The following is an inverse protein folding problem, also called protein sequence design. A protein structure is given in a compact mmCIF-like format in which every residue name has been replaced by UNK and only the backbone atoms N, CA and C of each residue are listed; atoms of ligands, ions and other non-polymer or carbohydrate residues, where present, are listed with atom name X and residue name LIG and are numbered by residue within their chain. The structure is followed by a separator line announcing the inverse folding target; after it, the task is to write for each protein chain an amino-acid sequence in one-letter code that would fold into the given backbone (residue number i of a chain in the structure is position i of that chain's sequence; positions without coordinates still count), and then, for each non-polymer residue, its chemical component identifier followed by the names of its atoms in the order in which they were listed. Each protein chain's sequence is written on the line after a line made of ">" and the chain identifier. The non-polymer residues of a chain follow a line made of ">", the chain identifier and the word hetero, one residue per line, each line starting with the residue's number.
data_IF_330011169463
#
_entry.id   IF_330011169463
#
_cell.length_a   1.000
_cell.length_b   1.000
_cell.length_c   1.000
_cell.angle_alpha   90.00
_cell.angle_beta   90.00
_cell.angle_gamma   90.00
#
_symmetry.space_group_name_H-M   'P 1'
#
loop_
_entity.id
_entity.type
_entity.pdbx_description
1 polymer ?
#
# COMPACT_ATOMS: atom_id res chain seq x y z
N UNK A 1 -0.63 8.44 -6.15
CA UNK A 1 -0.06 9.41 -7.83
C UNK A 1 -0.55 10.04 -8.35
N UNK A 2 -0.75 11.85 -7.73
CA UNK A 2 -1.37 12.50 -8.87
C UNK A 2 -0.98 12.07 -10.83
N UNK A 3 -1.27 11.74 -11.70
CA UNK A 3 -0.73 11.50 -12.96
C UNK A 3 -1.03 13.00 -13.08
N UNK A 4 0.47 13.61 -13.29
CA UNK A 4 0.63 14.55 -14.13
C UNK A 4 0.37 14.68 -15.49
N UNK A 5 -0.45 15.21 -16.22
CA UNK A 5 -0.49 15.19 -17.51
C UNK A 5 0.15 16.01 -17.95
N UNK A 6 1.27 15.55 -18.53
CA UNK A 6 2.23 16.52 -19.66
C UNK A 6 1.90 17.04 -20.39
N UNK A 7 1.13 18.34 -20.77
CA UNK A 7 0.95 18.96 -21.79
C UNK A 7 2.59 19.11 -22.60
N UNK A 8 2.02 19.13 -23.88
CA UNK A 8 3.37 19.67 -24.52
C UNK A 8 3.47 20.58 -25.12
N UNK A 9 3.83 21.48 -24.12
CA UNK A 9 3.43 23.53 -24.71
C UNK A 9 4.53 23.75 -25.96
N UNK A 10 4.10 24.19 -27.15
CA UNK A 10 5.41 25.30 -27.82
C UNK A 10 5.27 26.70 -27.42
N UNK A 11 6.38 26.70 -27.45
CA UNK A 11 6.54 28.47 -26.83
C UNK A 11 7.09 29.31 -27.99
N UNK A 12 6.37 30.56 -28.76
CA UNK A 12 6.85 31.12 -29.53
C UNK A 12 7.57 32.37 -29.02
N UNK A 13 8.63 32.41 -29.11
CA UNK A 13 9.08 33.76 -28.27
C UNK A 13 9.68 34.74 -29.81
N UNK A 14 9.32 36.10 -29.46
CA UNK A 14 9.04 36.88 -30.29
C UNK A 14 10.95 37.54 -30.61
N UNK A 15 11.41 36.88 -32.71
CA UNK A 15 12.68 37.52 -32.88
C UNK A 15 13.22 38.55 -32.89
N UNK A 16 12.02 39.69 -32.25
CA UNK A 16 12.52 41.35 -32.58
C UNK A 16 12.17 42.15 -31.83
N UNK A 17 12.70 41.80 -30.87
CA UNK A 17 12.63 43.03 -29.56
C UNK A 17 14.13 42.42 -28.19
N UNK A 18 15.17 43.46 -28.70
CA UNK A 18 16.44 43.33 -27.50
C UNK A 18 16.16 43.36 -26.15
N UNK A 19 14.93 44.04 -26.05
CA UNK A 19 14.93 44.31 -24.31
C UNK A 19 13.78 43.60 -23.87
N UNK A 20 13.70 41.98 -23.30
CA UNK A 20 12.94 41.50 -22.37
C UNK A 20 12.06 40.61 -23.60
N UNK A 21 11.77 39.57 -23.58
CA UNK A 21 11.20 38.22 -24.42
C UNK A 21 9.72 38.40 -23.07
N UNK A 22 8.70 38.66 -23.88
CA UNK A 22 7.02 38.50 -24.19
C UNK A 22 6.71 37.63 -25.05
N UNK A 23 5.79 36.90 -24.64
CA UNK A 23 5.15 35.54 -25.11
C UNK A 23 4.03 36.08 -25.57
N UNK A 24 3.86 35.77 -27.10
CA UNK A 24 2.67 36.25 -27.94
C UNK A 24 1.37 35.10 -27.42
N UNK A 25 1.66 34.39 -27.12
CA UNK A 25 0.14 33.41 -26.69
C UNK A 25 0.66 32.02 -26.44
N UNK A 26 -0.36 31.14 -26.38
CA UNK A 26 -0.67 29.92 -26.17
C UNK A 26 -1.17 29.09 -27.01
N UNK A 27 -1.20 28.04 -28.28
CA UNK A 27 -1.79 28.11 -29.05
C UNK A 27 -1.75 26.24 -28.93
N UNK A 28 -3.53 25.91 -28.29
CA UNK A 28 -3.76 24.87 -28.66
C UNK A 28 -4.22 24.21 -30.06
N UNK A 29 -3.31 22.89 -30.53
CA UNK A 29 -3.76 22.78 -31.98
C UNK A 29 -5.26 21.41 -30.91
N UNK A 30 -6.55 22.05 -31.64
CA UNK A 30 -7.37 21.20 -31.22
C UNK A 30 -7.21 19.72 -32.30
N UNK A 31 -7.35 18.48 -31.19
CA UNK A 31 -7.53 16.69 -31.27
C UNK A 31 -8.85 17.58 -32.69
N UNK A 32 -8.97 16.11 -33.93
CA UNK A 32 -10.13 16.40 -34.53
C UNK A 32 -11.28 15.94 -33.27
N UNK A 33 -12.29 17.39 -33.87
CA UNK A 33 -13.60 16.90 -32.63
C UNK A 33 -14.64 15.37 -33.56
N UNK A 34 -14.27 14.26 -32.90
CA UNK A 34 -15.33 13.32 -33.13
C UNK A 34 -14.73 11.98 -32.84
N UNK A 35 -13.63 11.95 -31.62
CA UNK A 35 -13.30 10.13 -31.10
C UNK A 35 -13.22 10.86 -29.38
N UNK A 36 -13.71 9.50 -28.94
CA UNK A 36 -13.92 10.12 -27.26
C UNK A 36 -12.32 9.80 -26.57
N UNK A 37 -11.70 11.30 -26.06
CA UNK A 37 -10.82 11.04 -25.31
C UNK A 37 -9.85 10.24 -24.37
N UNK A 38 -11.37 9.38 -23.78
CA UNK A 38 -10.43 7.88 -22.71
C UNK A 38 -10.16 6.89 -23.83
N UNK A 39 -10.93 7.05 -24.96
CA UNK A 39 -10.45 5.67 -25.99
C UNK A 39 -8.99 5.91 -26.66
N UNK A 40 -8.89 7.20 -27.00
CA UNK A 40 -7.60 8.27 -27.52
C UNK A 40 -5.78 7.67 -26.85
N UNK A 41 -6.68 8.09 -25.54
CA UNK A 41 -5.24 8.26 -24.35
C UNK A 41 -5.15 6.61 -23.83
N UNK A 42 -6.41 5.52 -23.96
CA UNK A 42 -5.73 4.17 -23.55
C UNK A 42 -4.96 3.58 -24.73
N UNK A 43 -5.85 3.71 -26.11
CA UNK A 43 -4.88 3.20 -27.33
C UNK A 43 -3.44 3.82 -27.66
N UNK A 44 -3.23 5.31 -26.93
CA UNK A 44 -1.73 5.56 -26.80
C UNK A 44 -0.86 5.17 -26.06
N UNK A 45 -1.61 4.59 -24.99
CA UNK A 45 -0.93 4.10 -23.83
C UNK A 45 -0.34 2.61 -24.20
N UNK A 46 -1.21 1.67 -25.08
CA UNK A 46 -1.16 0.37 -25.72
C UNK A 46 -0.26 0.66 -26.29
N UNK A 47 0.07 1.48 -27.21
CA UNK A 47 1.14 1.13 -28.50
C UNK A 47 2.37 1.55 -27.60
N UNK A 48 2.82 2.60 -26.75
CA UNK A 48 3.68 2.63 -25.77
C UNK A 48 4.30 1.48 -25.17
N UNK A 49 3.55 0.69 -24.35
CA UNK A 49 3.18 -0.85 -23.49
C UNK A 49 3.73 -1.58 -24.65
N UNK A 50 3.08 -1.59 -25.87
CA UNK A 50 3.57 -2.40 -27.08
C UNK A 50 5.30 -2.33 -27.99
N UNK A 51 5.73 -1.22 -27.31
CA UNK A 51 6.98 -0.59 -28.29
C UNK A 51 7.82 -1.08 -27.13
N UNK A 52 7.44 -0.88 -25.95
CA UNK A 52 8.57 -1.67 -24.75
C UNK A 52 8.52 -3.16 -24.86
N UNK A 53 7.28 -3.63 -25.14
CA UNK A 53 7.45 -4.94 -24.82
C UNK A 53 8.16 -5.31 -26.22
N UNK A 54 8.33 -4.94 -27.15
CA UNK A 54 8.81 -4.99 -28.52
C UNK A 54 10.76 -5.18 -28.44
N UNK A 55 10.84 -3.62 -27.54
CA UNK A 55 12.20 -3.61 -27.23
C UNK A 55 12.93 -4.67 -26.32
N UNK A 56 11.93 -4.84 -25.18
CA UNK A 56 11.95 -6.47 -24.39
C UNK A 56 12.46 -7.57 -24.72
N UNK A 57 11.28 -8.02 -25.85
CA UNK A 57 11.54 -9.42 -26.50
C UNK A 57 12.89 -9.28 -27.59
N UNK A 58 13.17 -8.53 -28.42
CA UNK A 58 14.32 -8.34 -29.06
C UNK A 58 15.71 -8.11 -28.06
N UNK A 59 15.87 -7.82 -26.97
CA UNK A 59 16.51 -8.17 -26.25
C UNK A 59 16.83 -9.27 -25.43
N UNK A 60 15.96 -9.86 -25.15
CA UNK A 60 15.68 -11.71 -24.65
C UNK A 60 15.95 -12.73 -26.18
N UNK A 61 15.44 -12.44 -27.07
CA UNK A 61 16.28 -13.32 -27.87
C UNK A 61 17.76 -12.87 -28.57
N UNK A 62 18.40 -11.73 -28.57
CA UNK A 62 19.51 -11.82 -28.64
C UNK A 62 20.76 -12.23 -27.47
N UNK A 63 20.37 -11.56 -26.14
CA UNK A 63 21.21 -12.16 -25.30
C UNK A 63 21.20 -14.01 -24.66
N UNK A 64 19.34 -14.00 -24.87
CA UNK A 64 19.54 -15.45 -24.28
C UNK A 64 18.07 -16.30 -25.11
N UNK A 65 18.96 -16.64 -26.39
CA UNK A 65 18.20 -17.13 -27.66
C UNK A 65 17.52 -18.59 -26.77
N UNK A 66 17.68 -19.28 -25.87
CA UNK A 66 17.77 -20.39 -25.63
C UNK A 66 16.16 -20.39 -24.39
N UNK A 67 16.17 -19.23 -24.34
CA UNK A 67 14.63 -18.75 -23.15
C UNK A 67 13.51 -19.30 -23.84
N UNK A 68 12.96 -18.87 -24.72
CA UNK A 68 12.09 -19.37 -25.17
C UNK A 68 12.14 -20.05 -26.40
N UNK A 69 11.23 -21.46 -26.15
CA UNK A 69 11.55 -22.81 -27.10
C UNK A 69 10.68 -24.22 -26.38
N UNK A 70 10.50 -24.55 -27.54
CA UNK A 70 9.47 -25.86 -27.33
C UNK A 70 10.08 -27.19 -25.77
N UNK A 71 9.00 -26.44 -25.26
CA UNK A 71 8.93 -27.24 -23.85
C UNK A 71 7.86 -28.54 -23.85
N UNK A 72 8.14 -29.73 -23.16
CA UNK A 72 7.52 -30.87 -23.21
C UNK A 72 7.43 -30.79 -21.31
N UNK A 73 5.37 -31.06 -21.21
CA UNK A 73 4.94 -30.89 -20.02
C UNK A 73 3.93 -31.94 -19.86
N UNK A 74 3.74 -32.68 -18.52
CA UNK A 74 2.65 -34.03 -19.09
C UNK A 74 2.24 -34.40 -20.35
N UNK A 75 3.24 -34.99 -21.07
CA UNK A 75 3.36 -35.32 -22.08
C UNK A 75 2.26 -34.67 -23.67
N UNK A 76 2.81 -33.22 -23.11
CA UNK A 76 2.00 -32.17 -24.16
C UNK A 76 3.28 -31.26 -24.28
N UNK A 77 3.24 -31.00 -26.15
CA UNK A 77 4.27 -30.21 -26.42
C UNK A 77 3.72 -28.47 -26.18
N UNK A 78 4.22 -27.65 -25.12
CA UNK A 78 4.34 -26.22 -25.58
C UNK A 78 5.39 -25.41 -26.44
N UNK A 79 5.05 -25.21 -27.47
CA UNK A 79 5.74 -24.45 -28.93
C UNK A 79 6.53 -23.40 -28.36
N UNK A 80 7.26 -22.95 -28.69
CA UNK A 80 7.86 -20.95 -28.20
C UNK A 80 7.73 -20.41 -27.05
N UNK A 81 7.85 -20.84 -25.86
CA UNK A 81 7.13 -20.75 -24.99
C UNK A 81 8.54 -20.76 -23.73
N UNK A 82 8.46 -19.54 -22.70
CA UNK A 82 9.23 -19.08 -21.84
C UNK A 82 8.18 -20.43 -20.29
N UNK A 83 9.21 -20.28 -19.25
CA UNK A 83 8.97 -20.42 -17.87
C UNK A 83 7.99 -18.67 -17.17
N UNK A 84 7.75 -18.74 -16.08
CA UNK A 84 7.12 -17.58 -15.62
C UNK A 84 8.65 -16.87 -14.62
N UNK A 85 8.91 -17.83 -14.08
CA UNK A 85 10.77 -17.63 -13.29
C UNK A 85 11.85 -17.23 -14.44
N UNK A 86 11.83 -18.33 -15.02
CA UNK A 86 12.62 -17.93 -16.11
C UNK A 86 12.78 -16.10 -16.87
N UNK A 87 11.76 -16.04 -16.82
CA UNK A 87 11.08 -14.41 -17.62
C UNK A 87 11.79 -13.52 -16.14
N UNK A 88 11.34 -13.85 -15.30
CA UNK A 88 11.36 -12.75 -14.00
C UNK A 88 12.82 -13.57 -13.36
N UNK A 89 13.60 -14.25 -13.58
CA UNK A 89 15.58 -14.55 -13.94
C UNK A 89 16.16 -13.98 -14.61
N UNK A 90 15.55 -13.93 -15.91
CA UNK A 90 16.10 -12.70 -16.94
C UNK A 90 15.68 -11.62 -16.26
N UNK A 91 14.81 -11.00 -16.40
CA UNK A 91 14.57 -9.48 -15.82
C UNK A 91 15.35 -8.97 -14.81
N UNK A 92 15.36 -9.62 -13.53
CA UNK A 92 16.33 -9.13 -12.44
C UNK A 92 17.90 -9.59 -13.00
N UNK A 93 18.38 -9.90 -13.98
CA UNK A 93 19.80 -10.01 -14.60
C UNK A 93 19.71 -8.65 -15.43
N UNK A 94 18.74 -8.31 -15.81
CA UNK A 94 19.05 -7.25 -17.03
C UNK A 94 19.35 -6.19 -16.65
N UNK A 95 17.99 -5.91 -15.19
CA UNK A 95 17.92 -4.65 -14.91
C UNK A 95 18.48 -4.52 -13.28
N UNK A 96 19.50 -3.42 -12.91
CA UNK A 96 20.39 -3.37 -12.35
C UNK A 96 19.38 -2.68 -10.55
N UNK A 97 18.61 -1.84 -11.71
CA UNK A 97 17.44 -1.63 -10.86
C UNK A 97 16.12 -2.15 -9.85
N UNK A 98 16.31 -3.33 -10.63
CA UNK A 98 15.03 -4.19 -9.82
C UNK A 98 15.55 -4.37 -8.28
N UNK A 99 14.53 -4.08 -7.30
CA UNK A 99 15.17 -3.99 -5.89
C UNK A 99 13.98 -5.56 -5.58
N UNK A 100 13.37 -6.04 -6.44
CA UNK A 100 12.52 -7.66 -5.93
C UNK A 100 11.94 -7.82 -7.12
N UNK A 101 11.84 -9.54 -6.78
CA UNK A 101 11.15 -10.70 -7.71
C UNK A 101 9.45 -9.89 -8.05
N UNK A 102 9.00 -9.55 -6.87
CA UNK A 102 7.20 -9.04 -6.96
C UNK A 102 7.33 -7.37 -8.28
N UNK A 103 8.41 -6.19 -7.91
CA UNK A 103 8.56 -5.81 -8.50
C UNK A 103 8.46 -6.27 -10.60
N UNK A 104 9.59 -7.15 -10.75
CA UNK A 104 9.46 -8.39 -12.06
C UNK A 104 8.02 -8.55 -12.12
N UNK A 105 7.79 -9.16 -11.43
CA UNK A 105 6.15 -9.81 -11.62
C UNK A 105 4.91 -9.13 -12.09
N UNK A 106 4.89 -7.51 -11.19
CA UNK A 106 4.45 -6.25 -11.72
C UNK A 106 4.51 -5.92 -13.11
N UNK A 107 5.73 -5.95 -13.73
CA UNK A 107 5.95 -5.41 -15.09
C UNK A 107 5.90 -6.97 -16.10
N UNK A 108 5.92 -7.74 -15.92
CA UNK A 108 5.52 -8.79 -16.76
C UNK A 108 3.75 -9.20 -16.70
N UNK A 109 3.04 -8.79 -15.70
CA UNK A 109 1.79 -8.59 -15.69
C UNK A 109 1.29 -7.16 -16.42
N UNK A 110 1.73 -6.28 -16.13
CA UNK A 110 1.36 -5.05 -17.74
C UNK A 110 1.18 -5.74 -19.35
N UNK A 111 2.72 -6.55 -19.36
CA UNK A 111 2.36 -7.84 -20.46
C UNK A 111 1.54 -8.38 -21.18
N UNK A 112 0.61 -9.04 -19.79
CA UNK A 112 -0.11 -10.21 -19.65
C UNK A 112 -1.51 -9.46 -19.80
N UNK A 113 -1.82 -8.25 -19.11
CA UNK A 113 -3.23 -7.54 -19.00
C UNK A 113 -3.08 -6.73 -20.58
N UNK A 114 -2.27 -6.47 -21.09
CA UNK A 114 -2.57 -5.79 -22.50
C UNK A 114 -2.04 -6.49 -23.26
N UNK A 115 -2.47 -8.45 -23.09
CA UNK A 115 -2.58 -9.65 -23.67
C UNK A 115 -1.30 -10.16 -24.82
N UNK A 116 -0.23 -9.21 -25.02
CA UNK A 116 1.04 -8.93 -25.55
C UNK A 116 1.74 -10.68 -25.16
N UNK A 117 1.71 -10.97 -23.72
CA UNK A 117 2.27 -12.11 -23.15
C UNK A 117 1.50 -13.33 -22.71
N UNK A 118 0.94 -13.98 -23.33
CA UNK A 118 0.00 -15.06 -22.89
C UNK A 118 -0.04 -15.89 -21.94
N UNK A 119 -0.32 -16.57 -21.03
CA UNK A 119 -0.22 -17.75 -20.56
C UNK A 119 -0.98 -18.89 -21.61
N UNK A 120 -0.36 -19.84 -21.68
CA UNK A 120 -0.71 -21.00 -22.39
C UNK A 120 -2.02 -21.79 -21.66
N UNK A 121 -2.20 -21.33 -20.94
CA UNK A 121 -4.14 -21.74 -20.05
C UNK A 121 -5.20 -20.62 -20.47
N UNK A 122 -4.45 -19.36 -20.50
CA UNK A 122 -5.35 -18.25 -20.39
C UNK A 122 -5.68 -17.93 -19.29
N UNK A 123 -4.62 -17.97 -17.91
CA UNK A 123 -4.83 -17.24 -16.91
C UNK A 123 -4.44 -15.88 -16.80
N UNK A 124 -5.26 -15.03 -16.34
CA UNK A 124 -5.02 -13.48 -16.69
C UNK A 124 -3.78 -12.62 -15.58
N UNK A 125 -3.32 -13.98 -14.55
CA UNK A 125 -2.69 -13.29 -13.44
C UNK A 125 -1.26 -14.36 -13.63
N UNK A 126 0.05 -13.04 -14.18
CA UNK A 126 1.00 -13.66 -13.86
C UNK A 126 1.27 -14.72 -13.13
N UNK A 127 2.90 -15.52 -13.01
CA UNK A 127 3.06 -16.10 -11.61
C UNK A 127 4.71 -16.62 -12.41
N UNK A 128 5.16 -16.14 -11.25
CA UNK A 128 6.60 -16.45 -11.09
C UNK A 128 6.96 -18.02 -10.75
N UNK A 129 6.55 -19.06 -11.43
CA UNK A 129 6.63 -20.50 -11.51
C UNK A 129 7.06 -21.20 -12.62
N UNK A 130 8.22 -21.99 -12.01
CA UNK A 130 8.64 -22.94 -13.49
C UNK A 130 7.38 -23.97 -14.28
N UNK A 131 6.05 -24.38 -13.44
CA UNK A 131 5.43 -24.57 -13.92
C UNK A 131 4.01 -24.09 -14.87
N UNK A 132 4.48 -22.61 -14.85
CA UNK A 132 3.75 -22.02 -15.75
C UNK A 132 4.11 -21.25 -17.06
N UNK A 133 3.79 -21.69 -18.05
CA UNK A 133 4.05 -21.08 -19.55
C UNK A 133 3.54 -20.05 -20.17
N UNK A 134 4.70 -19.03 -20.82
CA UNK A 134 4.00 -18.01 -21.69
C UNK A 134 4.79 -17.98 -22.80
N UNK A 135 3.89 -17.41 -23.29
CA UNK A 135 3.62 -17.11 -25.07
C UNK A 135 3.79 -15.74 -25.52
N UNK A 136 4.82 -15.28 -26.12
CA UNK A 136 4.90 -14.00 -27.06
C UNK A 136 3.90 -13.97 -28.43
N UNK A 137 2.92 -12.57 -28.10
CA UNK A 137 2.00 -12.77 -28.95
C UNK A 137 2.84 -12.36 -30.75
N UNK A 138 3.13 -13.73 -31.61
CA UNK A 138 3.89 -13.03 -32.68
C UNK A 138 3.32 -12.13 -33.70
N UNK A 139 2.30 -12.28 -33.79
CA UNK A 139 1.44 -10.92 -34.91
C UNK A 139 1.48 -9.58 -34.45
N UNK A 140 1.97 -9.40 -32.96
CA UNK A 140 2.44 -7.81 -33.01
C UNK A 140 3.84 -7.52 -33.00
N UNK A 141 5.00 -8.63 -32.94
CA UNK A 141 6.23 -8.67 -33.24
C UNK A 141 6.79 -8.63 -34.68
N UNK A 142 6.40 -8.64 -35.54
CA UNK A 142 6.27 -8.67 -37.12
C UNK A 142 8.15 -8.08 -37.27
N UNK A 143 8.63 -8.78 -37.98
CA UNK A 143 10.49 -8.55 -37.98
C UNK A 143 10.30 -7.40 -39.22
N UNK A 144 10.92 -6.43 -38.90
CA UNK A 144 11.33 -5.15 -39.80
C UNK A 144 11.63 -3.72 -38.75
N UNK A 145 12.80 -3.94 -37.92
CA UNK A 145 13.51 -2.65 -37.70
C UNK A 145 15.11 -2.65 -37.85
N UNK A 146 15.88 -2.29 -38.48
CA UNK A 146 17.62 -2.37 -38.69
C UNK A 146 17.49 -1.50 -38.04
N UNK A 147 17.59 -1.34 -36.57
CA UNK A 147 18.15 -0.31 -35.97
C UNK A 147 19.38 -0.49 -35.11
N UNK A 148 20.40 0.91 -35.40
CA UNK A 148 21.19 0.82 -34.64
C UNK A 148 22.02 -0.14 -32.98
N UNK A 149 23.02 -0.69 -32.96
CA UNK A 149 22.99 -1.44 -31.89
C UNK A 149 22.60 -0.28 -30.86
N UNK A 150 23.00 1.11 -30.36
CA UNK A 150 23.01 1.92 -29.53
C UNK A 150 21.52 2.77 -29.49
N UNK A 151 20.73 2.47 -30.72
CA UNK A 151 19.43 2.92 -30.94
C UNK A 151 18.84 2.14 -29.96
N UNK A 152 19.12 0.81 -29.79
CA UNK A 152 18.43 -0.22 -29.82
C UNK A 152 18.25 -0.27 -27.86
N UNK A 153 19.42 -0.11 -27.41
CA UNK A 153 19.61 -0.41 -25.93
C UNK A 153 19.09 0.96 -25.14
N UNK A 154 19.13 2.27 -26.16
CA UNK A 154 18.15 3.22 -25.17
C UNK A 154 16.51 2.80 -25.84
N UNK A 155 16.01 2.42 -26.39
CA UNK A 155 14.88 2.10 -26.62
C UNK A 155 14.28 0.93 -25.44
N UNK A 156 15.53 -0.21 -25.11
CA UNK A 156 15.07 -0.90 -24.06
C UNK A 156 15.33 -0.24 -22.94
N UNK A 157 15.95 0.84 -22.67
CA UNK A 157 16.29 1.54 -21.52
C UNK A 157 14.80 2.00 -21.07
N UNK A 158 14.05 2.48 -22.07
CA UNK A 158 13.17 3.73 -21.73
C UNK A 158 12.10 2.89 -21.82
N UNK A 159 11.72 1.39 -22.55
CA UNK A 159 10.89 0.36 -22.53
C UNK A 159 10.83 -0.35 -20.91
N UNK A 160 11.74 -0.35 -20.48
CA UNK A 160 11.98 -1.17 -19.19
C UNK A 160 11.11 0.03 -17.99
N UNK A 161 11.93 1.41 -18.38
CA UNK A 161 11.22 2.61 -17.61
C UNK A 161 9.96 2.56 -17.58
N UNK A 162 9.21 2.86 -18.81
CA UNK A 162 7.83 2.63 -18.35
C UNK A 162 7.28 1.25 -17.72
N UNK A 163 7.49 0.21 -17.96
CA UNK A 163 6.71 -1.10 -17.26
C UNK A 163 7.17 -0.83 -15.77
N UNK A 164 8.60 -0.67 -15.46
CA UNK A 164 8.86 -0.09 -13.74
C UNK A 164 7.71 0.94 -13.32
N UNK A 165 6.99 1.68 -14.31
CA UNK A 165 6.01 2.48 -13.66
C UNK A 165 4.87 1.95 -13.79
N UNK A 166 4.32 1.22 -14.70
CA UNK A 166 3.20 0.81 -14.98
C UNK A 166 2.94 -0.59 -13.78
N UNK A 167 4.00 -1.43 -13.48
CA UNK A 167 3.81 -2.31 -12.73
C UNK A 167 3.44 -2.56 -11.33
N UNK A 168 3.41 -1.52 -10.53
CA UNK A 168 2.67 -1.45 -9.13
C UNK A 168 1.68 -1.69 -9.35
N UNK A 169 0.63 -0.78 -10.53
CA UNK A 169 -0.71 -0.86 -10.36
C UNK A 169 -1.04 -2.04 -11.22
N UNK A 170 -0.53 -2.83 -11.74
CA UNK A 170 -0.65 -4.13 -12.63
C UNK A 170 -0.66 -5.27 -11.84
N UNK A 171 0.71 -5.28 -10.87
CA UNK A 171 0.44 -6.04 -9.56
C UNK A 171 -0.24 -5.88 -8.24
N UNK A 172 -0.60 -4.71 -7.96
CA UNK A 172 -2.18 -4.49 -7.23
C UNK A 172 -2.86 -4.97 -7.76
N UNK A 173 -3.47 -4.74 -8.86
CA UNK A 173 -4.92 -5.22 -9.26
C UNK A 173 -4.54 -6.55 -9.87
N UNK A 174 -3.84 -7.26 -10.00
CA UNK A 174 -3.52 -8.83 -10.46
C UNK A 174 -3.81 -9.42 -8.61
N UNK A 175 -3.19 -8.64 -7.87
CA UNK A 175 -3.06 -9.36 -6.48
C UNK A 175 -4.69 -9.09 -5.91
N UNK A 176 -5.20 -7.70 -5.99
CA UNK A 176 -6.56 -7.64 -5.44
C UNK A 176 -7.64 -8.97 -6.28
N UNK A 177 -7.67 -9.45 -7.48
CA UNK A 177 -8.19 -10.52 -8.16
C UNK A 177 -8.02 -11.67 -7.60
N UNK A 178 -7.04 -11.64 -6.95
CA UNK A 178 -7.12 -12.99 -6.00
C UNK A 178 -8.17 -12.98 -4.66
N UNK A 179 -8.74 -14.13 -4.69
CA UNK A 179 -9.92 -14.32 -3.25
C UNK A 179 -8.72 -13.93 -1.91
N UNK A 180 -9.58 -13.13 -0.97
CA UNK A 180 -9.07 -13.25 0.25
C UNK A 180 -7.83 -14.03 0.78
N UNK A 181 -8.84 -15.64 1.22
CA UNK A 181 -8.09 -16.97 1.14
C UNK A 181 -6.41 -17.18 0.59
N UNK A 182 -6.11 -16.22 -0.75
CA UNK A 182 -5.21 -16.76 -1.64
C UNK A 182 -3.86 -15.90 -1.30
N UNK A 183 -4.59 -15.02 -0.73
CA UNK A 183 -3.34 -13.97 -1.03
C UNK A 183 -1.88 -14.48 0.48
N UNK A 184 -0.55 -13.83 -0.41
CA UNK A 184 0.33 -14.38 0.54
C UNK A 184 0.88 -12.86 1.62
N UNK A 185 1.86 -13.42 2.41
CA UNK A 185 1.74 -12.28 3.13
C UNK A 185 2.85 -10.86 2.18
N UNK A 186 3.75 -11.55 1.38
CA UNK A 186 3.58 -10.33 0.26
C UNK A 186 2.67 -9.90 -0.56
N UNK A 187 2.08 -10.40 -0.68
CA UNK A 187 0.63 -10.11 -1.51
C UNK A 187 -0.36 -8.95 -0.78
N UNK A 188 -0.69 -9.44 0.92
CA UNK A 188 -0.83 -8.42 1.54
C UNK A 188 -0.18 -7.09 2.29
N UNK A 189 0.98 -7.30 1.79
CA UNK A 189 1.89 -5.82 2.18
C UNK A 189 1.80 -5.20 1.15
N UNK A 190 2.05 -5.88 0.33
CA UNK A 190 1.24 -4.39 -1.32
C UNK A 190 -0.14 -4.06 -1.49
N UNK A 191 -0.76 -4.44 -0.90
CA UNK A 191 -1.95 -3.99 -0.56
C UNK A 191 -2.29 -3.12 0.60
N UNK A 192 -1.64 -3.13 1.69
CA UNK A 192 -1.27 -2.00 2.67
C UNK A 192 -0.75 -1.25 2.27
N UNK A 193 0.14 -1.27 1.67
CA UNK A 193 1.23 -0.15 1.29
C UNK A 193 0.46 0.75 -0.06
N UNK A 194 -0.81 0.23 -0.71
CA UNK A 194 -1.58 1.10 -1.28
C UNK A 194 -2.58 1.68 -0.34
N UNK A 195 -3.04 1.06 0.48
CA UNK A 195 -3.90 1.92 1.27
C UNK A 195 -3.33 2.84 2.35
N UNK A 196 -1.95 2.83 2.40
CA UNK A 196 -1.30 4.10 2.87
C UNK A 196 -1.67 5.48 2.17
N UNK A 197 -1.98 5.30 0.62
CA UNK A 197 -2.27 6.58 -0.27
C UNK A 197 -3.71 6.76 -0.02
N UNK A 198 -4.79 5.88 0.11
CA UNK A 198 -6.07 5.65 -0.24
C UNK A 198 -6.78 6.91 0.95
N UNK A 199 -7.57 8.12 0.41
CA UNK A 199 -7.81 9.23 1.27
C UNK A 199 -9.15 8.56 2.18
N UNK A 200 -10.00 7.69 1.46
CA UNK A 200 -11.26 6.52 2.37
C UNK A 200 -10.50 6.03 3.41
N UNK A 201 -9.14 5.71 3.60
CA UNK A 201 -8.82 4.96 4.73
C UNK A 201 -7.95 5.94 5.27
N UNK A 202 -7.24 6.97 5.07
CA UNK A 202 -6.33 7.80 5.60
C UNK A 202 -6.80 7.92 7.37
N UNK A 203 -7.96 8.21 7.83
CA UNK A 203 -7.82 8.29 9.20
C UNK A 203 -8.08 6.98 9.89
N UNK A 204 -7.88 5.71 9.21
CA UNK A 204 -8.01 4.50 10.15
C UNK A 204 -6.52 4.37 10.72
N UNK A 205 -6.49 3.32 11.49
CA UNK A 205 -5.10 3.04 12.23
C UNK A 205 -4.57 2.30 11.18
N UNK A 206 -2.97 1.97 11.63
CA UNK A 206 -2.28 0.76 10.61
C UNK A 206 -2.75 -0.66 10.89
N UNK A 207 -3.33 -0.84 11.94
CA UNK A 207 -3.91 -2.23 12.78
C UNK A 207 -5.45 -2.35 11.64
N UNK A 208 -6.23 -1.33 11.69
CA UNK A 208 -7.19 -1.75 10.76
C UNK A 208 -7.14 -1.73 9.31
N UNK A 209 -6.08 -0.99 8.52
CA UNK A 209 -5.77 -0.94 7.48
C UNK A 209 -4.99 -2.36 7.23
N UNK A 210 -3.96 -3.14 7.57
CA UNK A 210 -3.80 -3.91 7.96
C UNK A 210 -4.82 -5.35 7.70
N UNK A 211 -5.88 -5.21 8.74
CA UNK A 211 -6.97 -6.13 8.76
C UNK A 211 -7.89 -6.22 7.08
N UNK A 212 -8.05 -4.75 6.62
CA UNK A 212 -8.55 -4.82 5.48
C UNK A 212 -8.07 -4.52 4.73
N UNK A 213 -6.75 -5.15 4.38
CA UNK A 213 -5.58 -5.72 3.36
C UNK A 213 -6.17 -7.09 3.09
N UNK A 214 -6.31 -7.86 4.07
CA UNK A 214 -6.49 -9.26 4.42
C UNK A 214 -8.17 -9.74 3.86
N UNK A 215 -9.26 -8.76 3.78
CA UNK A 215 -10.20 -9.16 3.36
C UNK A 215 -11.11 -8.44 2.35
N UNK A 216 -10.25 -7.60 1.78
CA UNK A 216 -10.72 -6.59 0.67
C UNK A 216 -10.83 -7.49 -0.63
N UNK A 217 -12.64 -6.96 -0.84
CA UNK A 217 -12.40 -7.62 -2.08
C UNK A 217 -12.83 -6.73 -3.26
N UNK A 218 -12.07 -7.34 -4.71
CA UNK A 218 -12.37 -6.32 -6.04
C UNK A 218 -13.42 -6.75 -6.64
N UNK A 219 -14.20 -5.30 -6.66
CA UNK A 219 -15.18 -5.58 -7.80
C UNK A 219 -14.90 -4.42 -8.93
N UNK A 220 -15.70 -5.31 -9.94
CA UNK A 220 -15.38 -4.08 -11.50
C UNK A 220 -16.85 -3.96 -11.87
N UNK A 221 -16.86 -3.30 -12.68
CA UNK A 221 -18.12 -3.11 -13.85
C UNK A 221 -18.44 -2.28 -14.82
N UNK A 222 -18.47 -2.69 -16.07
CA UNK A 222 -18.12 -2.49 -17.16
C UNK A 222 -18.53 -1.43 -17.39
N UNK A 223 -20.22 -1.24 -17.21
CA UNK A 223 -20.92 -0.30 -18.10
C UNK A 223 -21.80 0.89 -16.80
N UNK A 224 -21.23 2.12 -17.81
CA UNK A 224 -22.55 3.19 -17.02
C UNK A 224 -23.49 3.14 -16.86
N UNK A 225 -24.43 3.70 -16.32
CA UNK A 225 -25.60 3.18 -15.64
C UNK A 225 -25.81 2.52 -14.67
N UNK A 226 -25.40 1.40 -14.49
CA UNK A 226 -25.62 0.51 -13.39
C UNK A 226 -25.84 0.76 -12.46
N UNK A 227 -26.94 0.08 -11.76
CA UNK A 227 -26.73 0.14 -10.43
C UNK A 227 -26.40 -0.38 -9.41
N UNK A 228 -25.57 -0.12 -8.73
CA UNK A 228 -25.12 -1.04 -8.02
C UNK A 228 -25.42 -0.81 -6.82
N UNK A 229 -26.19 -0.72 -6.17
CA UNK A 229 -27.43 -0.95 -5.13
C UNK A 229 -28.56 0.25 -4.92
N UNK A 230 -29.94 0.00 -4.89
CA UNK A 230 -31.04 0.34 -4.41
C UNK A 230 -31.17 1.38 -3.01
N UNK A 231 -31.27 2.61 -3.03
CA UNK A 231 -32.66 2.93 -1.71
C UNK A 231 -33.07 2.21 -1.19
N UNK A 232 -33.34 1.72 0.54
CA UNK A 232 -34.41 1.11 0.69
C UNK A 232 -33.33 -0.72 0.51
N UNK A 233 -32.74 -1.13 -0.04
CA UNK A 233 -31.93 -2.37 0.04
C UNK A 233 -30.84 -2.38 1.13
N UNK A 234 -31.21 -3.74 1.93
CA UNK A 234 -29.90 -4.87 2.91
C UNK A 234 -28.59 -4.12 2.42
N UNK A 235 -28.30 -3.23 3.68
CA UNK A 235 -26.54 -3.09 4.00
C UNK A 235 -25.92 -4.22 4.03
N UNK A 236 -25.17 -4.55 2.93
CA UNK A 236 -24.48 -5.62 2.60
C UNK A 236 -22.82 -5.72 2.98
N UNK A 237 -22.70 -4.05 2.41
CA UNK A 237 -20.98 -4.06 2.22
C UNK A 237 -20.83 -2.51 2.04
N UNK A 238 -19.63 -2.43 2.38
CA UNK A 238 -18.90 -1.14 2.05
C UNK A 238 -17.53 -0.54 1.03
N UNK A 239 -18.07 0.53 0.21
CA UNK A 239 -17.20 0.30 -1.02
C UNK A 239 -16.33 1.46 -0.91
N UNK A 240 -15.13 1.54 -1.19
CA UNK A 240 -14.23 2.67 -1.77
C UNK A 240 -14.11 2.60 -3.33
N UNK A 241 -14.13 3.40 -4.31
CA UNK A 241 -13.64 3.92 -5.33
C UNK A 241 -12.33 3.99 -6.17
N UNK A 242 -12.37 2.82 -6.46
CA UNK A 242 -10.92 2.74 -6.92
C UNK A 242 -10.31 3.39 -8.25
N UNK A 243 -11.44 3.19 -9.38
CA UNK A 243 -11.67 3.91 -10.67
C UNK A 243 -12.78 4.28 -10.71
N UNK A 244 -13.18 5.31 -11.66
CA UNK A 244 -14.33 5.66 -12.50
C UNK A 244 -15.16 6.44 -11.29
N UNK A 245 -16.43 6.76 -11.51
CA UNK A 245 -17.35 7.84 -10.59
C UNK A 245 -18.61 7.12 -10.46
N UNK A 246 -19.47 7.89 -9.58
CA UNK A 246 -20.52 7.46 -9.53
C UNK A 246 -21.74 8.69 -8.87
N UNK A 247 -22.58 8.23 -9.47
CA UNK A 247 -23.96 9.13 -8.77
C UNK A 247 -24.28 8.42 -7.47
N UNK A 248 -24.90 9.86 -6.60
CA UNK A 248 -26.05 9.29 -5.24
C UNK A 248 -27.00 10.00 -5.51
N UNK A 249 -28.14 9.08 -5.20
CA UNK A 249 -29.65 9.53 -5.79
C UNK A 249 -30.25 9.03 -4.40
N UNK A 250 -31.37 10.18 -4.26
CA UNK A 250 -32.29 9.65 -3.40
C UNK A 250 -33.75 10.31 -3.41
N UNK A 251 -34.66 9.20 -2.96
CA UNK A 251 -36.06 9.74 -3.39
C UNK A 251 -37.01 10.98 -2.90
N UNK A 252 -36.95 11.78 -3.79
CA UNK A 252 -37.73 13.02 -3.26
C UNK A 252 -36.51 14.26 -3.30
N UNK A 253 -34.98 13.86 -3.27
CA UNK A 253 -34.21 14.81 -4.01
C UNK A 253 -33.54 15.10 -5.21
N UNK A 254 -33.77 13.40 -5.92
CA UNK A 254 -32.96 13.82 -7.12
C UNK A 254 -31.66 13.30 -6.76
N UNK A 255 -30.58 13.45 -7.06
CA UNK A 255 -28.98 13.63 -7.44
C UNK A 255 -28.62 14.47 -6.52
N UNK A 256 -27.80 14.11 -5.45
CA UNK A 256 -27.72 14.76 -3.99
C UNK A 256 -26.05 15.17 -4.25
N UNK A 257 -25.27 14.01 -4.97
CA UNK A 257 -23.86 14.26 -5.33
C UNK A 257 -23.16 13.43 -6.27
N UNK A 258 -21.97 13.20 -6.79
CA UNK A 258 -21.41 12.55 -7.24
C UNK A 258 -20.14 12.34 -6.38
N UNK A 259 -19.72 11.26 -6.64
CA UNK A 259 -18.57 10.66 -6.17
C UNK A 259 -17.45 10.28 -6.82
N UNK A 260 -16.34 10.24 -6.65
CA UNK A 260 -14.81 10.06 -7.43
C UNK A 260 -14.02 9.05 -6.97
N UNK A 261 -12.91 8.66 -7.12
CA UNK A 261 -11.95 7.96 -6.75
C UNK A 261 -10.95 8.48 -5.58
N UNK A 262 -11.10 7.14 -4.98
CA UNK A 262 -10.44 7.60 -3.40
C UNK A 262 -11.55 7.96 -2.28
N UNK A 263 -12.75 8.70 -2.83
CA UNK A 263 -13.90 8.18 -2.00
C UNK A 263 -14.59 7.28 -1.59
N UNK A 264 -15.25 7.11 -0.81
CA UNK A 264 -16.35 5.59 -0.28
C UNK A 264 -17.91 6.25 0.16
N UNK A 265 -18.66 5.23 -0.04
CA UNK A 265 -19.88 5.00 0.15
C UNK A 265 -20.79 3.43 1.07
N UNK A 266 -21.51 3.71 1.81
CA UNK A 266 -21.98 2.50 2.05
C UNK A 266 -22.01 2.26 3.43
N UNK A 267 -21.00 3.17 4.34
CA UNK A 267 -21.04 2.42 5.65
C UNK A 267 -22.05 2.69 6.68
N UNK A 268 -22.72 3.60 6.67
CA UNK A 268 -23.51 4.24 7.12
C UNK A 268 -24.85 2.70 7.50
N UNK A 269 -25.39 1.67 6.40
CA UNK A 269 -26.29 0.43 6.79
C UNK A 269 -25.70 -0.51 7.20
N UNK A 270 -24.17 -0.81 7.37
CA UNK A 270 -23.24 -1.54 7.82
C UNK A 270 -23.29 -1.18 9.77
N UNK A 271 -23.28 0.18 10.22
CA UNK A 271 -22.88 0.53 11.53
C UNK A 271 -24.34 0.71 12.39
N UNK A 272 -25.88 1.24 11.40
CA UNK A 272 -27.05 1.30 12.15
C UNK A 272 -27.97 0.23 11.95
N UNK A 273 -27.17 -0.63 11.03
CA UNK A 273 -27.89 -2.22 10.53
C UNK A 273 -29.54 -1.44 9.98
N UNK A 274 -29.32 -0.71 8.94
CA UNK A 274 -30.53 0.21 8.59
C UNK A 274 -30.67 -0.23 7.13
N UNK A 275 -31.40 0.33 6.41
CA UNK A 275 -31.41 -0.15 4.92
C UNK A 275 -30.72 1.09 3.96
N UNK A 276 -30.44 0.58 3.14
CA UNK A 276 -29.73 2.14 2.22
C UNK A 276 -30.37 3.11 1.92
N UNK A 277 -29.84 3.86 2.62
CA UNK A 277 -30.42 5.25 2.47
C UNK A 277 -30.57 6.02 0.90
N UNK A 278 -29.53 5.59 -0.12
CA UNK A 278 -29.52 6.23 -1.37
C UNK A 278 -29.40 4.89 -2.23
N UNK A 279 -29.64 5.24 -3.84
CA UNK A 279 -29.16 4.66 -4.81
C UNK A 279 -28.15 5.32 -5.63
N UNK A 280 -27.30 4.26 -5.46
CA UNK A 280 -25.47 4.39 -6.40
C UNK A 280 -26.23 4.01 -7.59
N UNK A 281 -25.15 4.99 -8.87
CA UNK A 281 -25.28 4.52 -10.13
C UNK A 281 -24.34 4.36 -10.44
N UNK A 282 -23.69 3.73 -11.32
CA UNK A 282 -22.15 4.29 -12.00
C UNK A 282 -22.64 5.23 -13.45
N UNK A 283 -21.33 6.16 -13.23
CA UNK A 283 -21.60 7.55 -14.05
C UNK A 283 -20.81 7.07 -15.31
N UNK A 284 -19.72 6.11 -15.07
CA UNK A 284 -18.75 5.68 -16.27
C UNK A 284 -18.61 4.64 -16.50
N UNK A 285 -17.78 4.03 -17.07
CA UNK A 285 -17.66 2.75 -18.00
C UNK A 285 -16.39 2.51 -17.47
N UNK A 286 -16.17 1.04 -17.09
CA UNK A 286 -14.89 0.35 -16.22
C UNK A 286 -14.37 1.05 -14.79
N UNK A 287 -15.91 1.15 -14.05
CA UNK A 287 -15.90 1.52 -12.92
C UNK A 287 -15.15 0.12 -11.60
N UNK A 288 -13.96 0.17 -10.75
CA UNK A 288 -13.42 -0.93 -10.11
C UNK A 288 -13.60 -0.23 -8.43
N UNK A 289 -14.14 -1.50 -7.66
CA UNK A 289 -14.42 -0.89 -6.39
C UNK A 289 -13.61 -1.92 -5.30
N UNK A 290 -13.07 -1.14 -4.92
CA UNK A 290 -12.66 -1.89 -2.96
C UNK A 290 -14.07 -2.18 -1.96
N UNK A 291 -14.46 -3.71 -2.08
CA UNK A 291 -15.35 -4.05 -1.64
C UNK A 291 -14.94 -4.30 0.06
N UNK A 292 -15.82 -4.26 0.97
CA UNK A 292 -15.68 -4.96 2.31
C UNK A 292 -17.07 -5.21 3.07
N UNK A 293 -17.20 -6.45 2.98
CA UNK A 293 -18.64 -7.24 3.57
C UNK A 293 -18.80 -7.08 4.88
N UNK A 294 -20.21 -6.58 5.20
CA UNK A 294 -20.90 -6.39 6.87
C UNK A 294 -20.02 -7.64 7.90
N UNK A 295 -20.22 -8.91 7.53
CA UNK A 295 -19.21 -9.73 8.45
C UNK A 295 -17.78 -9.25 8.67
N UNK A 296 -17.01 -8.95 7.50
CA UNK A 296 -15.87 -8.82 7.66
C UNK A 296 -15.26 -7.44 8.64
N UNK A 297 -16.05 -6.35 8.49
CA UNK A 297 -16.31 -4.75 8.76
C UNK A 297 -17.11 -5.23 10.47
N UNK A 298 -17.87 -5.69 10.50
CA UNK A 298 -17.98 -5.97 11.92
C UNK A 298 -17.06 -7.12 12.88
N UNK A 299 -16.06 -7.99 12.23
CA UNK A 299 -15.03 -8.89 13.04
C UNK A 299 -14.26 -7.51 12.98
N UNK A 300 -13.64 -6.85 12.03
CA UNK A 300 -12.80 -5.87 12.20
C UNK A 300 -12.84 -4.85 13.38
N UNK A 301 -14.15 -4.38 13.36
CA UNK A 301 -14.35 -3.30 14.32
C UNK A 301 -14.68 -3.93 15.55
N UNK A 302 -14.84 -5.49 16.21
CA UNK A 302 -14.91 -6.10 17.15
C UNK A 302 -13.73 -6.17 17.49
N UNK A 303 -12.62 -6.70 16.72
CA UNK A 303 -11.22 -7.00 17.17
C UNK A 303 -10.30 -6.14 17.20
N UNK A 304 -10.83 -4.71 17.06
CA UNK A 304 -9.96 -3.31 17.57
C UNK A 304 -10.15 -3.18 19.05
N UNK A 305 -11.68 -3.22 18.93
CA UNK A 305 -12.68 -3.14 20.40
C UNK A 305 -11.77 -4.09 21.74
N UNK A 306 -11.72 -5.46 20.96
CA UNK A 306 -10.86 -6.55 21.73
C UNK A 306 -9.43 -6.24 21.89
N UNK A 307 -8.94 -6.00 21.38
CA UNK A 307 -7.21 -5.64 21.04
C UNK A 307 -7.00 -4.36 21.66
N UNK A 308 -8.14 -3.72 22.14
CA UNK A 308 -8.20 -1.98 22.81
C UNK A 308 -7.86 -2.39 24.34
N UNK A 309 -7.13 -1.56 25.44
CA UNK A 309 -7.44 -2.05 26.63
C UNK A 309 -7.90 0.02 26.64
N UNK A 310 -8.74 -0.10 27.46
CA UNK A 310 -9.02 1.43 27.68
C UNK A 310 -9.05 1.49 29.49
N UNK A 311 -7.87 2.17 29.75
CA UNK A 311 -8.27 2.45 31.37
C UNK A 311 -9.07 3.90 31.80
N UNK A 312 -10.11 3.81 32.22
CA UNK A 312 -10.85 4.93 32.79
C UNK A 312 -11.30 5.67 34.02
N UNK A 313 -10.52 6.69 34.56
CA UNK A 313 -11.02 7.77 35.49
C UNK A 313 -11.50 8.70 35.51
N UNK A 314 -12.90 8.52 36.82
CA UNK A 314 -13.96 9.36 36.61
C UNK A 314 -14.98 9.62 35.46
N UNK A 315 -14.97 8.52 34.82
CA UNK A 315 -15.69 8.25 33.60
C UNK A 315 -15.16 9.03 32.04
N UNK A 316 -13.66 9.32 32.50
CA UNK A 316 -12.94 9.46 31.51
C UNK A 316 -11.88 8.78 31.03
N UNK A 317 -11.46 7.95 29.47
CA UNK A 317 -10.25 7.45 29.35
C UNK A 317 -9.17 8.01 29.78
N UNK A 318 -8.52 7.43 30.52
CA UNK A 318 -7.04 7.98 30.72
C UNK A 318 -5.99 7.77 30.40
N UNK A 319 -5.75 6.24 29.76
CA UNK A 319 -5.14 5.49 29.08
C UNK A 319 -5.61 4.42 28.25
N UNK A 320 -5.06 4.66 26.96
CA UNK A 320 -5.43 3.64 25.65
C UNK A 320 -4.27 3.00 25.57
N UNK A 321 -4.58 1.43 25.15
CA UNK A 321 -3.43 0.42 25.18
C UNK A 321 -3.98 -0.50 23.91
N UNK A 322 -3.42 -0.72 23.06
CA UNK A 322 -3.11 -1.41 22.00
C UNK A 322 -2.54 -3.07 21.97
N UNK A 323 -3.20 -3.87 21.84
CA UNK A 323 -1.94 -5.14 21.59
C UNK A 323 -1.53 -5.62 20.55
N UNK A 324 -0.06 -5.07 20.77
CA UNK A 324 0.64 -5.61 19.88
C UNK A 324 0.50 -7.55 19.27
N UNK A 325 -0.15 -7.68 18.14
CA UNK A 325 -0.04 -8.94 17.66
C UNK A 325 0.98 -8.59 16.58
N UNK A 326 2.36 -9.61 17.50
CA UNK A 326 3.71 -9.97 16.53
C UNK A 326 2.83 -11.35 15.79
N UNK A 327 3.39 -11.50 14.73
CA UNK A 327 3.47 -12.19 14.05
C UNK A 327 4.30 -13.53 14.70
N UNK A 328 4.05 -14.44 15.09
CA UNK A 328 4.95 -15.73 16.00
C UNK A 328 5.87 -15.83 14.66
N UNK A 329 6.93 -15.59 14.60
CA UNK A 329 8.47 -15.91 14.14
C UNK A 329 8.17 -17.33 15.07
N UNK A 330 7.81 -18.43 14.37
CA UNK A 330 7.79 -19.86 15.84
C UNK A 330 9.56 -20.40 15.03
N UNK A 331 10.39 -19.68 16.49
CA UNK A 331 11.73 -20.66 16.09
C UNK A 331 12.22 -19.85 17.47
N UNK A 332 11.77 -20.17 18.77
CA UNK A 332 12.49 -20.10 19.62
C UNK A 332 11.53 -20.31 20.74
N UNK A 333 11.57 -21.49 21.51
CA UNK A 333 11.08 -22.33 22.44
C UNK A 333 11.45 -21.10 23.54
N UNK A 334 10.40 -20.67 24.60
CA UNK A 334 10.32 -20.21 25.65
C UNK A 334 8.92 -19.49 25.92
N UNK A 335 8.41 -20.59 26.95
CA UNK A 335 7.31 -20.16 27.68
C UNK A 335 7.20 -18.43 28.27
N UNK A 336 6.64 -18.07 27.86
CA UNK A 336 6.01 -16.60 27.67
C UNK A 336 5.28 -15.99 27.32
N UNK A 337 4.33 -16.26 27.28
CA UNK A 337 2.72 -15.42 26.69
C UNK A 337 2.97 -13.77 27.19
N UNK A 338 3.65 -13.13 26.67
CA UNK A 338 3.75 -12.10 26.90
C UNK A 338 2.88 -10.89 25.81
N UNK A 339 1.70 -10.73 26.12
CA UNK A 339 1.14 -10.00 25.16
C UNK A 339 1.34 -8.68 25.29
N UNK A 340 1.78 -7.82 24.91
CA UNK A 340 2.45 -6.70 24.73
C UNK A 340 1.80 -5.84 24.34
N UNK A 341 1.99 -4.49 25.17
CA UNK A 341 0.59 -3.43 24.71
C UNK A 341 1.45 -2.51 24.46
N UNK A 342 0.73 -1.79 23.33
CA UNK A 342 1.50 -0.58 22.99
C UNK A 342 0.72 0.76 23.35
N UNK A 343 0.96 1.72 24.35
CA UNK A 343 0.47 3.10 24.25
C UNK A 343 0.37 3.67 23.03
N UNK A 344 -1.03 4.17 23.23
CA UNK A 344 -1.86 4.49 22.09
C UNK A 344 -1.72 6.60 22.24
N UNK A 345 -2.86 6.04 23.55
CA UNK A 345 -2.92 7.69 24.15
C UNK A 345 -3.19 7.48 25.49
N UNK A 346 -2.84 8.90 26.51
CA UNK A 346 -2.78 8.66 27.74
C UNK A 346 -2.68 9.97 28.22
N UNK A 347 -2.99 10.54 29.74
CA UNK A 347 -2.62 11.46 30.32
C UNK A 347 -0.73 11.10 30.49
N UNK A 348 -0.35 12.08 30.66
CA UNK A 348 1.00 12.39 30.96
C UNK A 348 1.79 11.40 32.23
N UNK A 349 0.59 11.52 33.35
CA UNK A 349 0.95 10.55 34.43
C UNK A 349 0.38 9.27 34.19
N UNK A 350 -0.05 8.81 33.60
CA UNK A 350 -0.60 7.30 33.30
C UNK A 350 0.20 6.48 32.68
N UNK A 351 0.75 7.71 31.38
CA UNK A 351 1.93 7.68 30.24
C UNK A 351 2.87 7.19 31.06
N UNK A 352 3.55 7.92 32.06
CA UNK A 352 4.28 7.76 32.81
C UNK A 352 4.20 6.61 33.97
N UNK A 353 3.21 6.23 34.61
CA UNK A 353 2.63 5.07 35.64
C UNK A 353 3.04 3.90 35.05
N UNK A 354 2.11 3.41 33.87
CA UNK A 354 2.28 2.50 33.07
C UNK A 354 3.84 1.97 32.53
N UNK A 355 4.52 3.12 32.07
CA UNK A 355 5.75 3.08 31.85
C UNK A 355 6.74 2.19 32.88
N UNK A 356 6.66 3.07 34.06
CA UNK A 356 7.25 2.45 35.25
C UNK A 356 6.59 0.88 35.87
N UNK A 357 5.81 0.84 35.98
CA UNK A 357 4.99 -1.17 36.22
C UNK A 357 5.23 -1.84 35.13
N UNK A 358 5.45 -1.65 33.80
CA UNK A 358 6.15 -2.63 32.81
C UNK A 358 7.32 -2.32 32.20
N UNK A 359 8.20 -1.86 32.75
CA UNK A 359 9.60 -1.86 32.77
C UNK A 359 10.25 -3.35 33.30
N UNK A 360 10.58 -4.24 32.71
CA UNK A 360 10.90 -5.79 33.47
C UNK A 360 12.47 -5.12 33.24
N UNK A 361 13.08 -4.65 34.48
CA UNK A 361 14.69 -4.74 34.52
C UNK A 361 15.28 -6.34 34.92
N UNK A 362 14.66 -7.01 34.61
CA UNK A 362 16.04 -8.25 34.79
C UNK A 362 16.61 -8.30 33.57
N UNK A 363 16.76 -7.42 32.65
CA UNK A 363 17.30 -7.73 31.44
C UNK A 363 19.02 -7.72 31.85
N UNK A 364 20.13 -7.88 31.47
CA UNK A 364 21.08 -8.19 31.51
C UNK A 364 21.86 -6.78 30.49
N UNK A 365 22.34 -6.37 31.44
CA UNK A 365 23.34 -4.63 30.87
C UNK A 365 23.75 -4.91 29.38
N UNK A 366 23.53 -5.76 28.43
CA UNK A 366 23.43 -5.83 27.26
C UNK A 366 22.48 -5.99 26.22
N UNK A 367 21.56 -5.94 26.87
CA UNK A 367 19.79 -5.95 25.78
C UNK A 367 19.37 -4.34 25.46
N UNK A 368 19.62 -4.38 24.42
CA UNK A 368 19.16 -3.29 23.91
C UNK A 368 17.19 -2.71 24.85
N UNK A 369 17.06 -1.32 24.94
CA UNK A 369 16.38 -0.57 25.79
C UNK A 369 15.45 -0.66 25.31
N UNK A 370 14.49 -1.12 26.08
CA UNK A 370 12.62 -1.51 25.69
C UNK A 370 12.25 -0.17 24.69
N UNK A 371 12.08 -0.24 23.55
CA UNK A 371 11.80 0.88 22.38
C UNK A 371 10.59 2.01 23.23
N UNK A 372 9.55 1.05 23.64
CA UNK A 372 8.61 2.19 24.42
C UNK A 372 9.30 2.92 25.77
N UNK A 373 10.73 2.68 26.36
CA UNK A 373 11.33 3.79 27.47
C UNK A 373 12.19 4.74 26.13
N UNK A 374 12.76 3.90 25.34
CA UNK A 374 13.17 5.24 24.57
C UNK A 374 12.03 6.10 23.91
N UNK A 375 11.20 5.76 23.10
CA UNK A 375 10.21 6.79 22.53
C UNK A 375 9.29 7.61 23.62
N UNK A 376 9.40 7.43 24.70
CA UNK A 376 9.02 8.21 25.94
C UNK A 376 10.20 9.19 26.17
N UNK A 377 11.77 8.54 26.51
CA UNK A 377 12.55 9.31 26.46
C UNK A 377 12.90 10.53 25.85
N UNK A 378 12.55 10.23 24.33
CA UNK A 378 12.74 10.70 22.95
C UNK A 378 11.49 11.71 23.35
N UNK A 379 10.36 12.03 23.74
CA UNK A 379 8.95 12.53 23.19
C UNK A 379 8.68 13.12 24.47
N UNK A 380 9.04 13.37 25.55
CA UNK A 380 8.19 13.50 27.18
C UNK A 380 8.36 15.02 27.32
N UNK A 381 9.46 15.56 26.64
CA UNK A 381 9.16 17.23 26.60
C UNK A 381 7.96 17.96 25.81
N UNK A 382 7.59 17.46 25.05
CA UNK A 382 6.09 17.56 24.24
C UNK A 382 5.15 17.55 25.28
N UNK A 383 4.77 16.75 26.03
CA UNK A 383 3.78 16.24 26.92
C UNK A 383 3.92 16.69 28.07
N UNK A 384 5.27 16.27 28.72
CA UNK A 384 5.94 16.22 30.17
C UNK A 384 6.95 17.16 30.60
N UNK A 385 6.71 18.08 30.44
CA UNK A 385 8.21 18.70 30.83
C UNK A 385 8.88 18.66 31.63
N UNK A 386 10.18 19.19 31.92
CA UNK A 386 10.90 18.31 33.05
C UNK A 386 10.55 18.74 34.33
N UNK A 387 9.66 19.89 34.35
CA UNK A 387 9.50 20.63 35.75
C UNK A 387 8.03 19.74 36.08
N UNK A 388 8.06 18.93 35.37
CA UNK A 388 6.46 18.63 36.02
C UNK A 388 6.66 16.44 36.05
N UNK A 389 7.87 16.00 34.48
CA UNK A 389 8.44 14.92 35.14
C UNK A 389 8.91 14.67 36.39
N UNK A 390 10.02 15.36 36.76
CA UNK A 390 10.92 15.35 37.58
C UNK A 390 10.20 15.17 39.41
N UNK A 391 9.28 16.11 39.51
CA UNK A 391 8.30 15.91 40.98
C UNK A 391 7.65 15.13 40.68
N UNK A 392 6.89 13.92 38.95
CA UNK A 392 6.05 13.35 39.23
C UNK A 392 6.75 11.61 39.61
N UNK A 393 8.48 11.66 39.52
CA UNK A 393 9.32 10.58 39.42
C UNK A 393 9.54 10.88 41.37
N UNK A 394 9.81 11.84 41.54
CA UNK A 394 9.99 12.06 42.81
C UNK A 394 8.47 11.64 44.10
N UNK A 395 7.72 12.09 43.60
CA UNK A 395 6.31 11.29 44.06
C UNK A 395 6.15 9.95 43.93
N UNK A 396 6.61 9.34 42.95
CA UNK A 396 6.86 7.72 43.34
C UNK A 396 7.58 7.26 43.55
N UNK A 397 8.55 8.17 43.95
CA UNK A 397 9.90 7.56 44.51
C UNK A 397 10.22 8.71 45.41
N UNK A 398 10.26 8.79 46.62
CA UNK A 398 10.48 9.64 47.36
C UNK A 398 11.37 9.22 48.35
N UNK A 399 12.64 10.02 48.30
CA UNK A 399 13.71 9.75 48.82
C UNK A 399 13.95 9.37 50.49
N UNK A 400 13.35 8.22 50.68
CA UNK A 400 14.00 7.57 52.19
C UNK A 400 15.21 8.13 52.29
N UNK A 401 15.25 8.76 53.89
CA UNK A 401 16.63 9.12 54.43
C UNK A 401 17.46 7.70 54.17
N UNK A 402 18.56 7.62 54.50
CA UNK A 402 19.72 6.84 55.02
C UNK A 402 19.71 5.85 56.03
N UNK A 403 19.64 4.68 56.21
CA UNK A 403 20.50 3.76 57.11
C UNK A 403 19.68 2.47 57.07
N UNK A 404 19.91 1.36 56.75
CA UNK A 404 19.38 0.18 57.09
C UNK A 404 18.77 -0.80 55.88
N UNK A 405 19.46 -2.28 55.58
CA UNK A 405 18.91 -2.80 54.85
C UNK A 405 18.84 -3.20 53.34
N UNK A 406 19.46 -3.48 52.23
CA UNK A 406 19.62 -3.47 51.29
C UNK A 406 18.92 -5.08 50.70
N UNK A 407 17.67 -4.01 50.19
CA UNK A 407 16.54 -5.14 49.99
C UNK A 407 17.08 -5.02 47.84
N UNK A 408 16.74 -5.86 47.28
CA UNK A 408 17.51 -6.12 45.91
C UNK A 408 16.82 -5.01 45.08
N UNK A 409 14.88 -4.32 45.64
CA UNK A 409 14.31 -3.46 44.93
C UNK A 409 15.42 -1.79 44.59
N UNK A 410 15.79 -1.69 45.87
CA UNK A 410 16.14 -0.39 45.91
C UNK A 410 17.37 -0.16 44.69
N UNK A 411 18.21 -1.23 44.76
CA UNK A 411 19.34 -0.90 43.58
C UNK A 411 18.89 -0.81 42.05
N UNK A 412 17.75 -1.68 41.96
CA UNK A 412 17.36 -1.94 40.68
C UNK A 412 16.59 -0.17 40.26
N UNK A 413 16.00 0.48 41.23
CA UNK A 413 15.69 2.10 41.15
C UNK A 413 16.62 3.11 41.01
N UNK A 414 18.09 3.14 41.69
CA UNK A 414 18.72 3.98 41.29
C UNK A 414 19.33 4.08 40.22
N UNK A 415 19.53 2.65 39.20
CA UNK A 415 19.77 2.50 37.89
C UNK A 415 18.67 2.93 36.51
N UNK A 416 17.69 2.63 36.97
CA UNK A 416 16.74 3.15 36.30
C UNK A 416 16.42 4.87 36.35
N UNK A 417 16.74 5.46 37.31
CA UNK A 417 16.43 6.47 37.41
C UNK A 417 18.22 7.52 37.35
N UNK A 418 19.32 6.54 37.47
CA UNK A 418 20.69 6.87 36.93
C UNK A 418 20.37 6.61 35.28
N UNK A 419 19.84 5.51 34.38
CA UNK A 419 19.59 5.23 32.69
C UNK A 419 18.52 6.87 32.16
N UNK A 420 17.50 6.81 33.27
CA UNK A 420 16.19 8.35 32.76
C UNK A 420 17.57 9.29 32.27
N UNK A 421 18.37 10.06 33.92
CA UNK A 421 18.75 10.92 34.14
C UNK A 421 20.34 11.47 32.88
N UNK A 422 20.55 10.12 32.63
CA UNK A 422 21.56 10.12 31.66
C UNK A 422 21.15 9.97 30.21
N UNK A 423 20.21 9.51 29.92
CA UNK A 423 19.37 10.16 28.73
C UNK A 423 18.65 11.67 28.76
N UNK A 424 18.55 11.68 29.38
CA UNK A 424 17.82 13.19 29.75
C UNK A 424 18.80 14.21 29.60
N UNK A 425 19.96 14.33 30.66
CA UNK A 425 21.37 15.11 30.32
C UNK A 425 22.51 14.84 29.09
N UNK A 426 22.14 14.10 28.41
CA UNK A 426 22.78 13.95 27.20
C UNK A 426 22.19 14.72 25.72
N UNK A 427 20.69 15.01 26.02
CA UNK A 427 20.03 15.45 25.11
C UNK A 427 19.71 17.61 25.60
N UNK A 428 21.02 17.35 27.23
CA UNK A 428 21.59 18.67 27.01
C UNK A 428 22.87 19.36 26.72
N UNK A 429 23.14 18.23 25.94
CA UNK A 429 24.05 19.08 25.33
C UNK A 429 24.88 19.21 24.01
N UNK A 430 23.43 18.87 23.63
CA UNK A 430 23.26 18.76 21.62
C UNK A 430 22.68 19.98 20.95
#
# INVERSE_FOLDING_TARGET
>A
MHLFRSYNYRVYPDRYSMETPKIRGISWTPLPEALDTQDTMKQFLSDRILKAARSVYSALIERNPGLIRDRKYHLKTYRQCSTGKELVDWLMKLSDCLQSRSQAVGMWQVLVDEGILVHVKQELNFQDRDTQFYRFLEAEFGLNHTTNEKDSEEELQEGLSLLVQMGPDALLTMILRKSPSQRTADDLEVIYEELLHIKAVAHLSSSVRKELAAVLVFESHAKAGTVLFSQGDKGNSWYIIWKGSVNVITHGKGLVTTLHEGEDFGQLALVNDAPRAATIILREDNCHFLRVDKQDFIRILKDVEANTVRLEEHGKSVLVLEKSCGTESANQGSSGNSNKYTVMSGTPEKILEHLLETVRLDTNISDPIDPCVSDFLLTHRVFMPSSQLCPALQHQYPPTDTSLTLGSANVRLTRLFSKLCRGIFVARDG
#
